data_IF_628251412998
#
_entry.id   IF_628251412998
#
_cell.length_a   1.000
_cell.length_b   1.000
_cell.length_c   1.000
_cell.angle_alpha   90.00
_cell.angle_beta   90.00
_cell.angle_gamma   90.00
#
_symmetry.space_group_name_H-M   'P 1'
#
loop_
_entity.id
_entity.type
_entity.pdbx_description
1 polymer ?
#
# COMPACT_ATOMS: atom_id res chain seq x y z
N UNK A 1 13.80 -3.43 10.78
CA UNK A 1 14.68 -2.00 10.26
C UNK A 1 15.40 -2.29 9.12
N UNK A 2 16.51 -3.58 9.66
CA UNK A 2 17.28 -3.96 8.56
C UNK A 2 16.75 -4.41 7.37
N UNK A 3 15.75 -4.66 6.66
CA UNK A 3 14.89 -4.77 5.52
C UNK A 3 14.48 -3.41 4.80
N UNK A 4 14.19 -2.60 5.70
CA UNK A 4 13.80 -0.98 4.98
C UNK A 4 15.47 -0.38 4.95
N UNK A 5 16.67 -0.67 5.13
CA UNK A 5 17.65 -0.37 5.39
C UNK A 5 18.30 -0.54 4.33
N UNK A 6 18.33 -1.89 3.71
CA UNK A 6 18.90 -2.26 2.74
C UNK A 6 18.31 -1.99 1.61
N UNK A 7 16.89 -1.98 1.41
CA UNK A 7 16.15 -1.80 -0.03
C UNK A 7 16.16 0.17 0.16
N UNK A 8 15.77 0.68 0.58
CA UNK A 8 15.90 2.24 1.14
C UNK A 8 16.99 2.42 1.55
N UNK A 9 18.50 2.66 1.34
CA UNK A 9 19.71 3.39 1.49
C UNK A 9 19.33 4.82 2.09
N UNK A 10 19.66 5.57 3.06
CA UNK A 10 19.79 6.82 2.93
C UNK A 10 18.25 7.73 2.77
N UNK A 11 17.59 7.00 3.19
CA UNK A 11 16.28 7.43 2.68
C UNK A 11 15.88 8.47 3.94
N UNK A 12 16.77 8.73 4.95
CA UNK A 12 16.35 10.06 5.93
C UNK A 12 17.86 11.09 5.45
N UNK A 13 17.95 10.99 3.85
CA UNK A 13 18.64 12.15 3.40
C UNK A 13 17.75 12.20 2.22
N UNK A 14 17.85 14.02 2.54
CA UNK A 14 16.12 14.06 1.30
C UNK A 14 16.32 14.52 -0.02
N UNK A 15 18.00 14.56 -0.34
CA UNK A 15 18.48 14.80 -1.90
C UNK A 15 18.83 13.69 -2.36
N UNK A 16 18.56 12.26 -1.58
CA UNK A 16 18.85 10.96 -1.95
C UNK A 16 17.66 10.26 -2.60
N UNK A 17 16.66 10.88 -2.10
CA UNK A 17 15.05 10.20 -2.12
C UNK A 17 14.30 11.24 -3.40
N UNK A 18 15.00 10.41 -4.41
CA UNK A 18 14.92 11.14 -6.48
C UNK A 18 13.15 10.55 -6.49
N UNK A 19 12.84 10.79 -7.80
CA UNK A 19 11.66 9.94 -8.30
C UNK A 19 12.52 8.53 -8.78
N UNK A 20 13.20 8.76 -9.37
CA UNK A 20 13.83 7.61 -9.72
C UNK A 20 14.31 6.25 -9.06
N UNK A 21 14.62 6.87 -7.33
CA UNK A 21 15.08 6.10 -6.54
C UNK A 21 13.54 5.31 -6.23
N UNK A 22 12.77 6.35 -5.75
CA UNK A 22 11.57 5.34 -5.41
C UNK A 22 10.84 4.61 -6.49
N UNK A 23 10.99 4.73 -7.89
CA UNK A 23 10.82 3.76 -8.90
C UNK A 23 11.05 2.64 -8.80
N UNK A 24 12.41 2.55 -8.19
CA UNK A 24 13.42 1.49 -8.37
C UNK A 24 13.55 0.55 -7.44
N UNK A 25 12.46 1.02 -5.81
CA UNK A 25 13.10 0.14 -4.85
C UNK A 25 11.35 -0.29 -4.04
N UNK A 26 11.04 -1.80 -3.97
CA UNK A 26 9.76 -1.71 -3.41
C UNK A 26 10.14 -2.77 -2.02
N UNK A 27 8.94 -2.89 -1.10
CA UNK A 27 9.20 -3.85 -0.04
C UNK A 27 8.09 -4.79 -0.17
N UNK A 28 8.13 -5.92 -0.57
CA UNK A 28 6.51 -7.03 -0.56
C UNK A 28 6.61 -8.14 0.66
N UNK A 29 5.28 -7.84 1.03
CA UNK A 29 4.81 -8.74 1.93
C UNK A 29 3.85 -9.78 1.47
N UNK A 30 3.97 -10.34 2.38
CA UNK A 30 2.28 -11.47 1.98
C UNK A 30 1.15 -10.54 2.60
N UNK A 31 1.23 -9.93 3.89
CA UNK A 31 -0.49 -9.99 4.95
C UNK A 31 -0.02 -8.39 4.15
N UNK A 32 -1.08 -7.92 4.67
CA UNK A 32 -1.74 -6.25 4.49
C UNK A 32 -1.28 -5.88 5.68
N UNK A 33 -1.53 -6.82 7.26
CA UNK A 33 -0.53 -5.50 8.37
C UNK A 33 0.92 -5.87 8.24
N UNK A 34 1.72 -6.87 7.79
CA UNK A 34 3.09 -6.57 7.26
C UNK A 34 3.03 -5.53 6.80
N UNK A 35 2.63 -4.95 5.77
CA UNK A 35 2.43 -3.97 4.66
C UNK A 35 2.33 -2.93 5.52
N UNK A 36 0.91 -2.85 6.28
CA UNK A 36 1.14 -1.07 7.24
C UNK A 36 1.85 -1.50 8.09
N UNK A 37 2.64 -2.07 8.52
CA UNK A 37 3.44 -1.85 9.99
C UNK A 37 5.00 -1.63 8.90
N UNK A 38 5.57 -1.97 8.11
CA UNK A 38 6.39 -1.54 7.21
C UNK A 38 6.22 -0.18 7.23
N UNK A 39 5.43 0.16 6.15
CA UNK A 39 4.75 1.22 5.82
C UNK A 39 5.00 2.76 6.98
N UNK A 40 4.12 2.27 8.01
CA UNK A 40 4.32 3.11 9.45
C UNK A 40 5.26 3.50 10.19
N UNK A 41 6.04 2.56 9.80
CA UNK A 41 7.99 2.40 10.62
C UNK A 41 8.82 3.45 9.34
N UNK A 42 8.98 3.24 8.15
CA UNK A 42 8.99 3.53 6.79
C UNK A 42 8.85 5.13 7.04
N UNK A 43 8.01 5.27 7.00
CA UNK A 43 7.77 7.15 7.31
C UNK A 43 8.12 7.97 7.55
N UNK A 44 8.96 7.78 8.88
CA UNK A 44 9.20 8.56 10.01
C UNK A 44 11.07 8.35 10.06
N UNK A 45 11.49 7.92 8.83
CA UNK A 45 12.63 7.67 8.93
C UNK A 45 13.21 8.80 7.40
N UNK A 46 11.97 9.05 6.40
CA UNK A 46 11.79 10.38 5.83
C UNK A 46 12.25 11.57 6.08
N UNK A 47 12.83 12.59 6.08
CA UNK A 47 12.72 13.96 6.52
C UNK A 47 11.58 14.43 6.40
N UNK A 48 11.24 15.70 6.95
CA UNK A 48 10.25 17.02 6.55
C UNK A 48 8.97 16.12 7.29
N UNK A 49 7.96 17.31 6.99
CA UNK A 49 6.71 17.76 8.35
C UNK A 49 5.99 16.48 7.70
N UNK A 50 5.04 16.22 8.50
CA UNK A 50 4.46 14.92 8.77
C UNK A 50 2.93 16.20 8.08
N UNK A 51 2.12 15.34 7.20
CA UNK A 51 1.11 15.99 6.72
C UNK A 51 -0.40 14.59 7.48
N UNK A 52 -1.27 15.27 8.19
CA UNK A 52 -1.89 14.45 8.39
C UNK A 52 -3.00 14.64 8.11
N UNK A 53 -4.22 13.66 7.38
CA UNK A 53 -5.73 14.14 6.92
C UNK A 53 -6.51 13.20 7.75
N UNK A 54 -7.35 13.87 8.63
CA UNK A 54 -8.50 12.69 8.97
C UNK A 54 -9.81 12.72 7.82
N UNK A 55 -9.89 11.53 7.37
CA UNK A 55 -11.13 11.01 6.72
C UNK A 55 -12.82 11.35 7.82
N UNK A 56 -13.99 11.68 7.10
CA UNK A 56 -14.82 11.78 7.40
C UNK A 56 -16.09 10.39 6.90
N UNK A 57 -16.06 9.46 7.75
CA UNK A 57 -16.40 8.66 7.99
C UNK A 57 -18.25 8.74 8.04
N UNK A 58 -18.88 7.94 7.21
CA UNK A 58 -20.33 8.19 7.66
C UNK A 58 -21.32 6.70 7.25
N UNK A 59 -22.20 6.16 8.22
CA UNK A 59 -23.16 5.00 7.86
C UNK A 59 -24.03 5.56 6.75
N UNK A 60 -24.34 4.14 6.15
CA UNK A 60 -25.52 4.08 5.26
C UNK A 60 -26.00 3.64 5.91
N UNK A 61 -27.43 4.35 6.28
CA UNK A 61 -28.58 3.32 7.16
C UNK A 61 -29.22 3.04 6.15
N UNK A 62 -29.61 2.89 5.17
CA UNK A 62 -30.59 2.84 4.05
C UNK A 62 -30.37 1.10 3.74
N UNK A 63 -28.77 0.33 3.90
CA UNK A 63 -28.52 -0.67 3.82
C UNK A 63 -28.57 -1.34 4.71
N UNK A 64 -29.30 -0.79 5.98
CA UNK A 64 -28.63 -1.56 7.49
C UNK A 64 -30.31 -2.68 7.31
N UNK A 65 -30.01 -3.43 7.98
CA UNK A 65 -31.26 -4.92 8.12
C UNK A 65 -32.67 -3.49 8.72
N UNK A 66 -33.29 -3.69 8.70
CA UNK A 66 -34.38 -3.04 9.50
C UNK A 66 -34.40 -2.97 10.80
N UNK A 67 -34.27 -4.61 11.34
CA UNK A 67 -34.60 -4.91 12.96
C UNK A 67 -32.99 -3.82 13.48
N UNK A 68 -31.72 -3.68 12.80
CA UNK A 68 -30.32 -3.38 13.04
C UNK A 68 -30.60 -1.26 13.09
N UNK A 69 -31.77 -0.56 12.49
CA UNK A 69 -31.74 0.38 11.83
C UNK A 69 -32.18 1.57 13.23
N UNK A 70 -31.16 2.09 13.43
CA UNK A 70 -31.57 3.08 14.94
C UNK A 70 -30.41 2.73 15.67
N UNK A 71 -29.60 1.49 15.86
CA UNK A 71 -28.26 0.94 17.12
C UNK A 71 -27.27 2.06 16.24
N UNK A 72 -26.82 3.14 17.05
CA UNK A 72 -26.11 4.38 17.05
C UNK A 72 -24.47 3.29 17.04
N UNK A 73 -24.31 3.80 16.28
CA UNK A 73 -22.78 2.72 15.60
C UNK A 73 -21.89 4.09 16.55
N UNK A 74 -20.94 4.28 17.18
CA UNK A 74 -20.13 5.12 17.88
C UNK A 74 -18.95 5.35 17.10
N UNK A 75 -18.88 6.69 16.72
CA UNK A 75 -17.75 6.99 15.30
C UNK A 75 -16.56 6.66 15.39
N UNK A 76 -15.89 6.30 17.03
CA UNK A 76 -14.74 5.70 17.21
C UNK A 76 -14.68 4.02 16.69
N UNK A 77 -15.93 3.26 16.34
CA UNK A 77 -15.83 1.66 15.82
C UNK A 77 -15.79 2.34 14.47
N UNK A 78 -16.50 3.34 13.83
CA UNK A 78 -15.84 3.56 12.70
C UNK A 78 -14.79 3.96 12.05
N UNK A 79 -14.00 5.07 12.89
CA UNK A 79 -12.83 5.20 13.07
C UNK A 79 -11.57 4.60 12.42
N UNK A 80 -11.70 3.31 13.40
CA UNK A 80 -10.90 1.81 13.76
C UNK A 80 -10.74 1.35 12.62
N UNK A 81 -11.94 1.26 11.56
CA UNK A 81 -12.06 -0.10 10.63
C UNK A 81 -11.11 0.18 9.59
N UNK A 82 -10.43 -0.46 9.41
CA UNK A 82 -9.40 -0.16 8.24
C UNK A 82 -9.47 -1.26 6.97
N UNK A 83 -10.43 -1.76 6.31
CA UNK A 83 -10.07 -3.01 5.41
C UNK A 83 -9.34 -2.47 4.00
N UNK A 84 -8.55 -3.15 3.50
CA UNK A 84 -7.88 -3.11 2.02
C UNK A 84 -8.53 -1.89 1.14
N UNK A 85 -10.00 -2.12 1.02
CA UNK A 85 -10.24 -1.09 0.04
C UNK A 85 -10.24 -0.02 0.32
N UNK A 86 -10.46 0.47 1.74
CA UNK A 86 -10.27 2.17 1.77
C UNK A 86 -9.14 2.35 2.07
N UNK A 87 -9.23 3.88 2.00
CA UNK A 87 -7.64 4.32 2.51
C UNK A 87 -7.91 4.42 4.14
N UNK A 88 -6.77 4.68 5.29
CA UNK A 88 -6.87 4.80 6.36
C UNK A 88 -7.55 6.04 6.77
N UNK A 89 -8.09 5.96 7.86
CA UNK A 89 -9.17 7.09 8.71
C UNK A 89 -7.94 8.37 8.94
N UNK A 90 -6.98 7.96 9.68
CA UNK A 90 -5.68 8.65 9.44
C UNK A 90 -4.95 8.72 8.73
N UNK A 91 -5.05 9.50 7.43
CA UNK A 91 -3.74 8.98 6.35
C UNK A 91 -2.04 10.09 6.81
N UNK A 92 -1.71 9.64 6.69
CA UNK A 92 0.14 10.62 7.43
C UNK A 92 0.87 10.18 6.20
N UNK A 93 1.58 11.57 6.14
CA UNK A 93 2.11 11.47 4.18
C UNK A 93 2.85 12.63 4.83
N UNK A 94 4.58 12.40 4.05
CA UNK A 94 5.09 13.39 4.23
C UNK A 94 5.78 13.92 1.99
N UNK A 95 5.90 15.15 2.10
CA UNK A 95 6.58 15.23 1.04
C UNK A 95 8.27 14.19 0.67
N UNK A 96 7.30 14.00 -0.99
CA UNK A 96 8.46 12.86 -0.85
C UNK A 96 8.39 11.21 -1.04
N UNK A 97 7.44 11.16 -0.05
CA UNK A 97 6.66 9.81 -0.40
C UNK A 97 6.24 8.96 -1.00
N UNK A 98 6.62 7.61 -1.37
CA UNK A 98 5.64 7.22 -2.36
C UNK A 98 4.41 6.42 -1.28
N UNK A 99 3.37 7.01 -2.71
CA UNK A 99 1.94 6.32 -2.61
C UNK A 99 1.61 5.64 -2.94
N UNK A 100 0.30 4.58 -2.94
CA UNK A 100 -0.45 3.72 -3.97
C UNK A 100 -1.75 4.52 -4.02
N UNK A 101 -2.45 4.32 -5.42
CA UNK A 101 -4.17 4.52 -5.72
C UNK A 101 -5.11 3.24 -5.70
N UNK A 102 -6.14 3.81 -4.75
CA UNK A 102 -6.80 2.39 -4.72
C UNK A 102 -8.08 2.32 -5.23
N UNK A 103 -7.97 3.02 -5.84
CA UNK A 103 -9.15 3.30 -7.27
C UNK A 103 -8.98 3.84 -8.42
N UNK A 104 -9.42 3.20 -9.72
CA UNK A 104 -9.59 4.13 -10.86
C UNK A 104 -9.76 5.27 -10.94
N UNK A 105 -9.22 6.67 -10.82
CA UNK A 105 -9.54 7.73 -11.28
C UNK A 105 -9.62 8.23 -12.90
N UNK A 106 -8.58 7.52 -13.70
CA UNK A 106 -8.48 8.30 -15.00
C UNK A 106 -7.32 6.80 -15.72
N UNK A 107 -7.85 6.08 -15.65
CA UNK A 107 -7.41 4.78 -16.32
C UNK A 107 -6.29 5.23 -17.59
N UNK A 108 -6.96 6.12 -18.62
CA UNK A 108 -6.34 6.24 -19.68
C UNK A 108 -4.96 7.10 -19.73
N UNK A 109 -5.04 8.00 -18.35
CA UNK A 109 -3.68 8.65 -18.17
C UNK A 109 -3.19 8.45 -16.93
N UNK A 110 -3.06 6.82 -17.01
CA UNK A 110 -2.22 6.06 -15.76
C UNK A 110 -2.74 6.02 -14.25
N UNK A 111 -3.91 6.74 -14.59
CA UNK A 111 -4.42 6.75 -12.57
C UNK A 111 -5.26 5.57 -12.53
N UNK A 112 -4.56 4.47 -12.12
CA UNK A 112 -4.98 3.14 -12.02
C UNK A 112 -5.20 2.68 -10.75
N UNK A 113 -6.07 1.54 -10.26
CA UNK A 113 -5.93 0.83 -8.80
C UNK A 113 -4.16 0.11 -8.94
N UNK A 114 -3.39 0.79 -7.81
CA UNK A 114 -2.13 0.54 -8.04
C UNK A 114 -0.90 1.31 -8.61
N UNK A 115 -1.13 2.25 -9.61
CA UNK A 115 -0.53 3.45 -9.61
C UNK A 115 0.32 4.07 -8.44
N UNK A 116 1.47 3.58 -8.32
CA UNK A 116 2.85 4.05 -7.70
C UNK A 116 2.99 5.65 -8.27
N UNK A 117 2.75 6.55 -7.00
CA UNK A 117 2.98 8.06 -6.76
C UNK A 117 4.13 8.29 -5.89
N UNK A 118 4.90 9.75 -6.22
CA UNK A 118 5.32 10.57 -5.55
C UNK A 118 5.14 11.52 -5.15
N UNK A 119 4.64 12.20 -3.90
CA UNK A 119 4.21 13.05 -3.04
C UNK A 119 5.31 14.54 -3.54
N UNK A 120 4.48 15.43 -4.12
CA UNK A 120 5.12 16.12 -4.39
C UNK A 120 5.02 17.79 -3.57
N UNK A 121 2.88 17.77 -3.53
CA UNK A 121 2.65 18.83 -2.35
C UNK A 121 1.32 18.04 -1.97
N UNK A 122 0.91 18.54 -0.61
CA UNK A 122 0.16 18.62 0.32
C UNK A 122 -0.73 19.46 0.27
N UNK A 123 -1.98 19.98 -0.32
CA UNK A 123 -3.13 20.67 0.39
C UNK A 123 -4.06 20.12 1.00
N UNK A 124 -4.65 20.74 1.37
CA UNK A 124 -6.40 20.75 2.22
C UNK A 124 -7.03 19.69 1.23
N UNK A 125 -7.33 19.49 0.20
CA UNK A 125 -8.54 19.10 -0.39
C UNK A 125 -7.72 18.11 -1.95
N UNK A 126 -6.46 18.15 -2.15
CA UNK A 126 -5.79 17.81 -3.35
C UNK A 126 -3.95 17.73 -2.94
N UNK A 127 -3.49 16.14 -3.22
CA UNK A 127 -2.28 15.86 -3.21
C UNK A 127 -2.04 16.53 -4.59
N UNK A 128 -0.38 16.55 -4.91
CA UNK A 128 -0.02 16.59 -5.98
C UNK A 128 0.88 15.72 -5.44
N UNK A 129 1.23 14.57 -7.06
CA UNK A 129 2.53 13.91 -7.06
C UNK A 129 2.51 13.18 -8.88
N UNK A 130 3.68 12.92 -8.53
CA UNK A 130 4.35 12.40 -10.07
C UNK A 130 4.27 10.79 -9.73
N UNK A 131 3.90 10.23 -11.04
CA UNK A 131 3.25 8.90 -11.45
C UNK A 131 4.99 8.00 -11.45
N UNK A 132 5.20 6.69 -10.92
CA UNK A 132 6.29 6.12 -10.38
C UNK A 132 6.41 4.83 -11.30
N UNK A 133 5.01 4.44 -11.63
CA UNK A 133 5.24 3.14 -12.45
C UNK A 133 4.29 3.35 -13.79
N UNK A 134 4.50 2.28 -14.72
CA UNK A 134 3.55 2.74 -15.93
C UNK A 134 3.57 2.90 -17.24
N UNK A 135 3.20 2.91 -17.97
CA UNK A 135 3.27 3.94 -19.04
C UNK A 135 3.60 5.68 -19.37
N UNK A 136 2.85 6.30 -18.08
CA UNK A 136 2.69 7.63 -17.29
C UNK A 136 3.97 7.93 -16.46
N UNK A 137 5.15 7.25 -16.65
CA UNK A 137 6.11 7.32 -15.72
C UNK A 137 6.51 9.02 -15.79
N UNK A 138 6.73 9.81 -14.86
CA UNK A 138 7.33 11.37 -14.37
C UNK A 138 6.01 12.50 -14.90
N UNK A 139 4.67 11.97 -15.45
CA UNK A 139 3.80 12.72 -15.29
C UNK A 139 3.23 13.31 -14.19
N UNK A 140 3.18 14.32 -13.68
CA UNK A 140 2.63 15.05 -12.50
C UNK A 140 1.01 15.51 -12.85
N UNK A 141 0.27 15.00 -11.37
CA UNK A 141 -0.90 14.57 -11.31
C UNK A 141 -1.63 15.04 -10.72
N UNK A 142 -2.93 15.10 -9.95
CA UNK A 142 -3.47 15.78 -9.14
C UNK A 142 -4.41 14.94 -8.48
N UNK A 143 -4.56 14.34 -6.69
CA UNK A 143 -5.24 13.26 -6.84
C UNK A 143 -6.22 14.36 -5.62
N UNK A 144 -7.58 14.00 -6.06
CA UNK A 144 -8.68 14.88 -4.99
C UNK A 144 -9.12 13.89 -4.00
N UNK A 145 -9.66 14.32 -2.68
CA UNK A 145 -10.35 13.30 -1.91
C UNK A 145 -11.84 12.97 -2.93
N UNK A 146 -12.25 11.83 -2.61
CA UNK A 146 -13.37 11.19 -3.03
C UNK A 146 -14.28 10.29 -1.97
N UNK A 147 -15.42 10.05 -1.98
CA UNK A 147 -16.19 9.03 -0.92
C UNK A 147 -16.00 7.83 -1.52
N UNK A 148 -15.73 6.68 -0.63
CA UNK A 148 -15.21 5.49 -1.11
C UNK A 148 -16.02 4.47 -0.12
N UNK A 149 -16.85 3.42 -0.43
CA UNK A 149 -18.06 2.71 0.02
C UNK A 149 -17.10 1.05 0.21
N UNK A 150 -16.78 0.55 1.22
CA UNK A 150 -15.97 -0.45 0.96
C UNK A 150 -16.96 -1.96 0.62
N UNK A 151 -16.36 -2.93 0.23
CA UNK A 151 -17.23 -3.56 -0.23
C UNK A 151 -18.09 -5.06 0.79
N UNK A 152 -19.34 -4.91 0.91
CA UNK A 152 -20.26 -4.91 1.63
C UNK A 152 -19.72 -6.68 3.12
N UNK A 153 -18.58 -7.37 2.61
CA UNK A 153 -18.20 -8.29 3.31
C UNK A 153 -16.79 -7.66 4.31
N UNK A 154 -16.47 -6.87 3.95
CA UNK A 154 -15.35 -5.66 4.32
C UNK A 154 -15.40 -5.08 5.68
N UNK A 155 -16.78 -5.06 6.18
CA UNK A 155 -16.97 -4.13 7.31
C UNK A 155 -17.88 -4.79 7.54
N UNK A 156 -18.17 -4.35 9.24
CA UNK A 156 -19.01 -5.13 9.84
C UNK A 156 -20.69 -4.45 9.45
N UNK A 157 -20.77 -3.42 8.80
CA UNK A 157 -22.19 -2.43 8.48
C UNK A 157 -21.85 -1.73 7.52
N UNK A 158 -22.55 -1.15 6.39
CA UNK A 158 -22.45 -0.39 5.37
C UNK A 158 -22.10 0.90 6.14
N UNK A 159 -21.14 1.39 5.08
CA UNK A 159 -20.76 2.70 5.80
C UNK A 159 -19.61 3.65 4.11
N UNK A 160 -19.73 4.88 4.34
CA UNK A 160 -18.90 5.40 3.33
C UNK A 160 -17.31 6.11 4.14
N UNK A 161 -16.15 6.24 4.03
CA UNK A 161 -15.37 7.02 3.67
C UNK A 161 -14.89 7.89 2.79
N UNK A 162 -14.79 9.29 2.93
CA UNK A 162 -14.60 10.12 2.18
C UNK A 162 -13.20 10.76 2.60
N UNK A 163 -12.05 10.22 1.94
CA UNK A 163 -10.30 10.31 1.92
C UNK A 163 -9.87 10.42 0.84
N UNK A 164 -8.61 10.53 0.44
CA UNK A 164 -7.77 10.71 -0.60
C UNK A 164 -7.80 8.81 -1.07
N UNK A 165 -8.22 8.29 -2.17
CA UNK A 165 -7.83 7.01 -2.42
C UNK A 165 -6.65 6.40 -2.61
N UNK A 166 -5.53 6.99 -1.31
CA UNK A 166 -4.07 6.33 -1.22
C UNK A 166 -4.11 5.81 -0.12
N UNK A 167 -3.07 4.89 -0.13
CA UNK A 167 -1.99 4.30 0.94
C UNK A 167 -0.69 4.64 1.05
N UNK A 168 0.42 4.92 1.73
CA UNK A 168 2.06 4.51 1.57
C UNK A 168 2.20 3.33 0.83
N UNK A 169 3.10 3.40 0.43
CA UNK A 169 3.72 2.50 -0.65
C UNK A 169 5.16 2.12 -0.38
N UNK A 170 6.08 2.49 0.12
CA UNK A 170 7.38 1.79 0.39
C UNK A 170 6.98 0.27 0.39
N UNK A 171 6.28 -0.11 1.16
CA UNK A 171 5.34 -1.57 1.22
C UNK A 171 4.56 -1.96 0.46
N UNK A 172 3.95 -3.03 -0.40
CA UNK A 172 3.05 -3.43 -0.60
C UNK A 172 3.01 -5.05 -0.81
N UNK A 173 1.79 -5.55 -0.92
CA UNK A 173 1.75 -7.20 -0.89
C UNK A 173 2.03 -7.66 -2.20
N UNK A 174 2.65 -9.01 -2.06
CA UNK A 174 2.79 -9.88 -3.18
C UNK A 174 1.89 -9.57 -4.22
N UNK A 175 0.93 -9.57 -3.99
CA UNK A 175 -0.63 -9.85 -4.66
C UNK A 175 -0.53 -8.15 -5.65
N UNK A 176 -0.46 -7.61 -4.65
CA UNK A 176 -0.42 -6.29 -5.58
C UNK A 176 0.61 -5.76 -6.58
N UNK A 177 1.98 -6.69 -6.27
CA UNK A 177 3.06 -6.55 -7.06
C UNK A 177 3.08 -7.25 -8.38
N UNK A 178 2.18 -7.92 -8.82
CA UNK A 178 1.82 -8.32 -9.44
C UNK A 178 1.96 -7.75 -11.01
N UNK A 179 2.59 -8.29 -12.07
CA UNK A 179 2.91 -7.18 -12.86
C UNK A 179 3.67 -6.15 -13.42
N UNK A 180 4.42 -5.60 -12.11
CA UNK A 180 5.12 -4.71 -11.41
C UNK A 180 6.76 -4.89 -11.32
N UNK A 181 7.48 -4.58 -12.16
CA UNK A 181 9.26 -4.74 -11.98
C UNK A 181 10.20 -3.85 -11.42
N UNK A 182 10.67 -3.70 -10.35
CA UNK A 182 11.42 -3.07 -9.66
C UNK A 182 13.17 -3.42 -9.42
N UNK A 183 13.96 -2.49 -9.62
CA UNK A 183 15.63 -2.89 -9.57
C UNK A 183 15.88 -3.49 -8.14
N UNK A 184 15.34 -3.01 -7.01
CA UNK A 184 15.38 -3.65 -5.74
C UNK A 184 14.22 -4.04 -5.07
N UNK A 185 14.57 -4.60 -4.74
CA UNK A 185 13.16 -5.73 -3.88
C UNK A 185 13.42 -6.22 -2.40
N UNK A 186 12.71 -5.91 -1.22
CA UNK A 186 12.87 -6.86 -0.38
C UNK A 186 11.89 -7.52 -0.26
N UNK A 187 11.90 -8.39 0.67
CA UNK A 187 10.72 -9.86 0.15
C UNK A 187 10.66 -9.67 1.82
N UNK A 188 9.36 -9.54 2.63
CA UNK A 188 9.29 -9.71 4.06
C UNK A 188 8.61 -10.82 4.35
N UNK A 189 9.01 -12.18 4.42
CA UNK A 189 8.29 -13.12 4.85
C UNK A 189 8.84 -13.72 6.56
N UNK A 190 8.84 -12.60 7.62
CA UNK A 190 8.74 -13.45 8.93
C UNK A 190 7.65 -13.54 9.35
N UNK A 191 6.04 -13.49 7.85
CA UNK A 191 5.10 -14.51 8.10
C UNK A 191 5.16 -15.06 6.72
N UNK A 192 4.96 -16.66 6.56
CA UNK A 192 5.04 -16.79 5.17
C UNK A 192 4.08 -17.08 4.14
N UNK A 193 4.44 -16.98 3.13
CA UNK A 193 3.15 -17.01 1.63
C UNK A 193 2.22 -18.24 2.69
N UNK A 194 1.21 -17.31 1.57
CA UNK A 194 -0.25 -18.24 2.25
C UNK A 194 -1.06 -18.94 0.74
N UNK A 195 -0.49 -18.88 -0.18
CA UNK A 195 -1.52 -18.93 -1.26
C UNK A 195 -0.19 -19.53 -2.33
N UNK A 196 -0.47 -20.06 -3.76
CA UNK A 196 0.09 -20.70 -4.35
C UNK A 196 0.75 -19.43 -5.52
N UNK A 197 2.22 -19.74 -5.88
CA UNK A 197 2.82 -18.78 -6.78
C UNK A 197 3.38 -17.69 -6.19
N UNK A 198 3.30 -17.43 -4.72
CA UNK A 198 3.00 -15.68 -4.39
C UNK A 198 4.50 -15.66 -4.08
N UNK A 199 5.18 -16.89 -3.37
CA UNK A 199 6.66 -17.08 -3.46
C UNK A 199 7.47 -16.82 -4.74
N UNK A 200 6.81 -17.08 -5.63
CA UNK A 200 7.25 -17.16 -7.51
C UNK A 200 6.89 -15.94 -7.52
N UNK A 201 6.28 -14.96 -7.36
CA UNK A 201 5.71 -13.68 -8.14
C UNK A 201 6.42 -12.90 -7.25
N UNK A 202 6.93 -12.87 -6.02
CA UNK A 202 7.72 -11.84 -4.86
C UNK A 202 9.44 -11.71 -5.60
N UNK A 203 9.70 -13.23 -5.76
CA UNK A 203 11.07 -13.20 -6.54
C UNK A 203 11.67 -12.54 -8.05
N UNK A 204 9.53 -12.78 -8.71
CA UNK A 204 10.09 -12.59 -10.18
C UNK A 204 10.01 -11.07 -10.08
N UNK A 205 9.35 -10.06 -9.25
CA UNK A 205 9.99 -8.39 -9.43
C UNK A 205 10.93 -8.28 -9.52
N UNK A 206 12.42 -9.00 -9.36
CA UNK A 206 13.66 -8.15 -9.51
C UNK A 206 13.95 -8.73 -10.72
N UNK A 207 15.32 -8.39 -11.26
CA UNK A 207 15.70 -8.89 -12.89
C UNK A 207 16.97 -9.41 -12.21
N UNK A 208 17.51 -8.93 -10.72
CA UNK A 208 18.94 -9.57 -10.16
C UNK A 208 18.62 -10.22 -8.70
N UNK A 209 19.12 -11.17 -8.61
CA UNK A 209 19.23 -12.15 -7.54
C UNK A 209 20.26 -10.94 -6.46
N UNK A 210 21.32 -10.50 -6.81
CA UNK A 210 21.72 -9.47 -5.70
C UNK A 210 21.33 -8.61 -5.45
N UNK A 211 20.27 -8.06 -5.89
CA UNK A 211 19.09 -6.90 -5.57
C UNK A 211 17.98 -7.15 -4.49
N UNK A 212 17.97 -8.59 -4.47
CA UNK A 212 16.49 -9.16 -3.40
C UNK A 212 17.16 -9.28 -1.97
N UNK A 213 16.35 -8.86 -1.37
CA UNK A 213 16.95 -8.87 0.30
C UNK A 213 15.77 -9.60 0.98
N UNK A 214 15.99 -10.40 1.63
CA UNK A 214 14.67 -11.41 2.27
C UNK A 214 15.00 -11.07 3.44
N UNK A 215 13.80 -11.00 4.16
CA UNK A 215 13.95 -11.54 5.55
C UNK A 215 12.80 -12.45 6.11
N UNK A 216 13.86 -13.52 7.03
CA UNK A 216 12.95 -14.47 7.78
C UNK A 216 12.90 -14.60 8.67
N UNK A 217 11.81 -15.23 9.43
CA UNK A 217 11.50 -14.98 10.90
C UNK A 217 12.77 -15.36 11.69
N UNK A 218 13.02 -15.05 12.97
CA UNK A 218 14.77 -15.05 13.53
C UNK A 218 14.97 -16.72 13.91
N UNK A 219 13.44 -17.45 13.91
CA UNK A 219 13.75 -18.90 15.15
C UNK A 219 14.05 -19.80 14.05
N UNK A 220 13.79 -19.50 12.21
CA UNK A 220 14.00 -20.06 11.75
C UNK A 220 15.34 -20.64 10.39
N UNK A 221 15.72 -22.10 10.22
CA UNK A 221 16.55 -22.62 9.79
C UNK A 221 17.33 -21.55 8.55
N UNK A 222 16.97 -20.27 8.19
CA UNK A 222 16.68 -19.58 6.82
C UNK A 222 15.66 -20.54 5.38
N UNK A 223 14.77 -21.42 6.00
CA UNK A 223 13.87 -21.64 5.08
C UNK A 223 12.35 -20.69 5.20
N UNK A 224 11.46 -21.02 4.50
CA UNK A 224 10.37 -20.63 4.07
C UNK A 224 9.61 -21.41 3.61
N UNK A 225 7.90 -21.77 3.83
CA UNK A 225 6.86 -22.57 3.01
C UNK A 225 6.79 -21.85 1.77
N UNK A 226 6.59 -23.22 0.74
CA UNK A 226 6.53 -22.61 -0.41
C UNK A 226 4.93 -23.63 -0.73
N UNK A 227 4.25 -22.71 -0.94
CA UNK A 227 2.54 -23.60 -1.40
C UNK A 227 2.55 -23.53 -2.73
N UNK A 228 2.14 -24.98 -3.32
CA UNK A 228 2.44 -25.37 -4.44
C UNK A 228 1.23 -26.29 -4.56
N UNK A 229 -0.06 -25.66 -5.78
CA UNK A 229 -1.16 -26.80 -5.64
C UNK A 229 -0.87 -28.03 -6.92
N UNK A 230 0.00 -28.97 -6.73
CA UNK A 230 -0.09 -29.63 -7.92
C UNK A 230 -1.29 -29.66 -9.17
N UNK A 231 -1.99 -29.43 -9.05
CA UNK A 231 -3.28 -30.12 -10.08
C UNK A 231 -3.49 -28.57 -10.83
N UNK A 232 -2.33 -27.39 -10.30
CA UNK A 232 -1.81 -26.38 -11.42
C UNK A 232 -1.21 -26.20 -12.63
N UNK A 233 -0.52 -27.22 -11.99
CA UNK A 233 1.05 -27.78 -13.07
C UNK A 233 0.94 -28.53 -13.94
N UNK A 234 -0.18 -29.71 -13.96
CA UNK A 234 -0.71 -30.53 -14.40
C UNK A 234 -1.79 -30.31 -16.28
N UNK A 235 -2.00 -29.35 -16.05
CA UNK A 235 -2.68 -28.91 -17.46
C UNK A 235 -2.13 -28.40 -18.54
#
# INVERSE_FOLDING_TARGET
MELISKVYPNLNIKEEVTQQYLEERSILSARNDDVSAINASTINLLPGELYEFLAADTLIEEDIEVENRGNRIASENLNSLDPPSLPPFNLQLKIGCPIMLLRNLQPRDGLCNGTRLMVVNCATKVIEAIILNGSHVGDLVFIPQISLIPTVTETPFPMSRRQFPVRLAFAMTINKSQGQSVKYVGIDLRNPVFSHGQLYVAFSRCTSSDRISVLLPKDDDNITTNVVYPEVLLG
#
